data_IF_507500050611
#
_entry.id   IF_507500050611
#
_cell.length_a   1.000
_cell.length_b   1.000
_cell.length_c   1.000
_cell.angle_alpha   90.00
_cell.angle_beta   90.00
_cell.angle_gamma   90.00
#
_symmetry.space_group_name_H-M   'P 1'
#
loop_
_entity.id
_entity.type
_entity.pdbx_description
1 polymer ?
#
# COMPACT_ATOMS: atom_id res chain seq x y z
N UNK A 1 -18.50 35.23 77.61
CA UNK A 1 -19.81 35.46 77.13
C UNK A 1 -19.22 36.28 76.09
N UNK A 2 -20.36 36.31 74.79
CA UNK A 2 -19.73 35.22 73.42
C UNK A 2 -19.64 36.24 72.61
N UNK A 3 -18.01 36.13 72.01
CA UNK A 3 -17.74 37.08 70.19
C UNK A 3 -18.84 36.27 69.15
N UNK A 4 -19.57 37.54 68.71
CA UNK A 4 -20.05 36.88 67.24
C UNK A 4 -20.07 36.32 66.57
N UNK A 5 -20.68 35.55 65.45
CA UNK A 5 -20.29 34.82 64.47
C UNK A 5 -20.82 35.50 63.71
N UNK A 6 -19.87 35.77 63.04
CA UNK A 6 -20.54 36.12 61.41
C UNK A 6 -21.14 35.15 60.56
N UNK A 7 -22.06 35.41 60.48
CA UNK A 7 -23.30 34.76 59.26
C UNK A 7 -23.00 35.54 57.72
N UNK A 8 -21.91 34.85 56.73
CA UNK A 8 -21.92 35.41 55.72
C UNK A 8 -22.93 34.33 54.32
N UNK A 9 -24.19 34.34 54.80
CA UNK A 9 -24.92 33.07 53.89
C UNK A 9 -25.86 34.09 53.71
N UNK A 10 -25.93 35.19 52.96
CA UNK A 10 -26.97 35.93 52.07
C UNK A 10 -26.64 35.95 50.95
N UNK A 11 -27.07 34.65 50.09
CA UNK A 11 -27.54 34.54 48.59
C UNK A 11 -28.40 35.56 48.31
N UNK A 12 -27.94 36.29 48.08
CA UNK A 12 -28.96 37.85 47.57
C UNK A 12 -28.75 37.45 45.82
N UNK A 13 -29.73 36.58 45.73
CA UNK A 13 -30.01 36.39 43.77
C UNK A 13 -30.19 37.31 42.84
N UNK A 14 -29.52 38.27 43.13
CA UNK A 14 -29.26 39.27 41.89
C UNK A 14 -28.02 39.04 40.87
N UNK A 15 -27.76 38.39 41.16
CA UNK A 15 -26.57 37.60 39.87
C UNK A 15 -27.29 36.12 39.17
N UNK A 16 -27.63 36.35 38.22
CA UNK A 16 -28.07 34.88 36.97
C UNK A 16 -27.09 34.69 37.24
N UNK A 17 -26.75 33.47 37.74
CA UNK A 17 -25.89 32.23 38.30
C UNK A 17 -25.56 31.97 36.23
N UNK A 18 -24.03 32.64 35.97
CA UNK A 18 -23.90 32.23 34.80
C UNK A 18 -24.17 30.75 34.26
N UNK A 19 -24.82 30.71 33.72
CA UNK A 19 -25.35 29.45 32.98
C UNK A 19 -23.85 29.23 32.60
N UNK A 20 -23.53 27.56 33.06
CA UNK A 20 -22.60 27.09 32.01
C UNK A 20 -22.86 27.56 30.69
N UNK A 21 -21.48 28.12 30.23
CA UNK A 21 -21.82 28.76 28.63
C UNK A 21 -22.44 27.32 27.75
N UNK A 22 -23.30 27.73 27.18
CA UNK A 22 -24.02 26.64 26.27
C UNK A 22 -22.34 26.44 25.32
N UNK A 23 -21.97 25.11 25.28
CA UNK A 23 -20.62 24.81 24.52
C UNK A 23 -20.70 25.08 23.52
N UNK A 24 -20.02 25.96 23.06
CA UNK A 24 -19.97 26.41 21.92
C UNK A 24 -20.00 25.54 20.93
N UNK A 25 -20.93 24.87 19.80
CA UNK A 25 -21.03 24.12 19.40
C UNK A 25 -19.35 23.85 18.20
N UNK A 26 -18.42 22.92 18.90
CA UNK A 26 -18.08 22.83 17.45
C UNK A 26 -17.98 23.00 16.11
N UNK A 27 -17.47 24.39 15.68
CA UNK A 27 -17.63 24.94 14.37
C UNK A 27 -17.32 23.17 13.20
N UNK A 28 -17.28 21.91 13.80
CA UNK A 28 -17.30 20.93 12.96
C UNK A 28 -18.79 20.69 12.70
N UNK A 29 -19.42 20.24 11.25
CA UNK A 29 -20.41 19.76 11.05
C UNK A 29 -19.85 18.37 11.99
N UNK A 30 -20.73 17.70 13.33
CA UNK A 30 -21.18 16.51 13.29
C UNK A 30 -21.68 15.70 12.49
N UNK A 31 -21.14 15.21 11.71
CA UNK A 31 -21.83 13.81 10.82
C UNK A 31 -21.60 12.88 12.03
N UNK A 32 -23.05 12.00 12.34
CA UNK A 32 -23.64 11.19 13.14
C UNK A 32 -22.08 9.74 13.33
N UNK A 33 -22.15 9.27 14.21
CA UNK A 33 -20.92 8.10 14.41
C UNK A 33 -21.31 6.98 13.01
N UNK A 34 -22.56 6.57 12.63
CA UNK A 34 -22.94 5.80 11.89
C UNK A 34 -22.38 6.38 10.41
N UNK A 35 -22.18 7.44 9.88
CA UNK A 35 -22.16 7.92 8.62
C UNK A 35 -20.89 8.07 8.31
N UNK A 36 -19.89 8.24 9.46
CA UNK A 36 -18.71 8.69 8.91
C UNK A 36 -17.88 7.19 9.18
N UNK A 37 -18.49 5.78 9.51
CA UNK A 37 -18.17 4.63 9.58
C UNK A 37 -18.11 4.27 8.11
N UNK A 38 -19.55 4.73 7.39
CA UNK A 38 -19.99 4.31 6.35
C UNK A 38 -19.51 4.85 5.32
N UNK A 39 -18.64 6.29 5.42
CA UNK A 39 -17.88 7.02 3.91
C UNK A 39 -16.63 6.63 4.30
N UNK A 40 -16.31 5.90 5.78
CA UNK A 40 -14.78 5.45 5.44
C UNK A 40 -14.34 3.91 5.01
N UNK A 41 -15.86 3.51 5.31
CA UNK A 41 -16.05 1.53 4.08
C UNK A 41 -15.99 2.04 3.11
N UNK A 42 -16.67 2.88 2.56
CA UNK A 42 -16.55 3.47 0.85
C UNK A 42 -15.27 3.99 0.48
N UNK A 43 -14.83 4.62 1.70
CA UNK A 43 -13.37 4.84 1.23
C UNK A 43 -12.31 3.65 0.90
N UNK A 44 -12.55 2.38 1.62
CA UNK A 44 -11.59 1.63 1.41
C UNK A 44 -11.91 0.37 0.33
N UNK A 45 -13.36 0.27 0.11
CA UNK A 45 -14.16 -0.30 -1.00
C UNK A 45 -13.49 0.32 -2.20
N UNK A 46 -13.36 1.38 -2.47
CA UNK A 46 -12.94 2.21 -3.61
C UNK A 46 -11.41 1.67 -3.85
N UNK A 47 -10.48 1.45 -2.98
CA UNK A 47 -9.37 2.14 -3.00
C UNK A 47 -9.04 0.08 -3.09
N UNK A 48 -9.60 -1.18 -3.07
CA UNK A 48 -9.58 -2.14 -3.29
C UNK A 48 -8.96 -2.71 -4.55
N UNK A 49 -9.77 -2.47 -5.47
CA UNK A 49 -9.77 -2.79 -6.66
C UNK A 49 -8.94 -2.09 -7.84
N UNK A 50 -7.81 -0.48 -7.23
CA UNK A 50 -6.84 -0.29 -7.46
C UNK A 50 -5.56 -0.87 -7.80
N UNK A 51 -5.75 -1.15 -6.01
CA UNK A 51 -4.35 -2.49 -5.49
C UNK A 51 -4.42 -3.57 -5.89
N UNK A 52 -5.51 -4.09 -6.47
CA UNK A 52 -6.21 -5.44 -6.69
C UNK A 52 -4.77 -5.59 -8.24
N UNK A 53 -5.65 -4.07 -9.59
CA UNK A 53 -5.19 -3.81 -10.31
C UNK A 53 -3.66 -3.69 -10.57
N UNK A 54 -2.78 -2.86 -9.39
CA UNK A 54 -1.80 -2.75 -9.49
C UNK A 54 -0.55 -3.97 -9.12
N UNK A 55 -1.08 -4.67 -8.23
CA UNK A 55 -0.63 -6.23 -8.16
C UNK A 55 -0.34 -6.95 -9.88
N UNK A 56 -1.38 -6.91 -10.44
CA UNK A 56 -1.36 -7.35 -11.77
C UNK A 56 -0.63 -6.91 -12.78
N UNK A 57 -0.46 -5.53 -12.53
CA UNK A 57 0.22 -4.70 -13.96
C UNK A 57 1.80 -4.67 -13.44
N UNK A 58 2.04 -4.59 -12.14
CA UNK A 58 3.47 -4.57 -11.65
C UNK A 58 3.80 -6.06 -12.20
N UNK A 59 3.62 -6.98 -11.78
CA UNK A 59 3.60 -8.07 -12.00
C UNK A 59 4.15 -8.88 -13.18
N UNK A 60 3.36 -8.19 -14.47
CA UNK A 60 3.66 -8.10 -16.13
C UNK A 60 4.73 -7.47 -16.47
N UNK A 61 4.44 -5.38 -15.62
CA UNK A 61 5.23 -4.50 -16.42
C UNK A 61 7.29 -4.90 -15.35
N UNK A 62 6.60 -5.78 -14.55
CA UNK A 62 8.37 -6.02 -14.00
C UNK A 62 10.00 -6.76 -14.85
N UNK A 63 8.65 -7.57 -15.81
CA UNK A 63 9.30 -8.97 -16.93
C UNK A 63 9.79 -8.08 -17.69
N UNK A 64 8.53 -7.18 -18.65
CA UNK A 64 8.03 -6.70 -19.69
C UNK A 64 9.51 -5.25 -19.88
N UNK A 65 9.79 -5.06 -18.88
CA UNK A 65 10.29 -3.56 -18.61
C UNK A 65 11.58 -4.27 -18.88
N UNK A 66 12.30 -5.37 -18.92
CA UNK A 66 13.64 -6.11 -19.29
C UNK A 66 14.29 -6.38 -19.92
N UNK A 67 12.54 -7.68 -20.40
CA UNK A 67 12.90 -7.91 -21.82
C UNK A 67 12.80 -7.13 -23.31
N UNK A 68 11.73 -6.21 -23.02
CA UNK A 68 11.79 -5.19 -24.27
C UNK A 68 12.89 -4.87 -24.74
N UNK A 69 13.97 -4.30 -23.76
CA UNK A 69 15.12 -3.78 -23.65
C UNK A 69 16.22 -4.77 -24.72
N UNK A 70 16.02 -5.99 -24.88
CA UNK A 70 16.48 -7.56 -25.18
C UNK A 70 16.34 -7.50 -26.89
N UNK A 71 14.72 -7.32 -27.18
CA UNK A 71 14.12 -7.24 -27.81
C UNK A 71 14.23 -6.18 -29.11
N UNK A 72 14.38 -5.26 -28.54
CA UNK A 72 14.38 -3.77 -29.25
C UNK A 72 16.00 -3.61 -29.41
N UNK A 73 17.09 -4.32 -28.74
CA UNK A 73 18.58 -4.43 -29.01
C UNK A 73 18.88 -2.82 -28.26
N UNK A 74 18.02 -2.09 -27.51
CA UNK A 74 17.94 -0.49 -27.08
C UNK A 74 19.08 -1.07 -25.63
N UNK A 75 19.08 -2.02 -25.25
CA UNK A 75 20.72 -2.17 -24.37
C UNK A 75 22.07 -2.09 -24.90
N UNK A 76 22.20 -2.21 -26.06
CA UNK A 76 23.38 -1.87 -26.38
C UNK A 76 24.07 -0.52 -26.93
N UNK A 77 22.72 0.40 -27.41
CA UNK A 77 22.51 1.85 -26.92
C UNK A 77 23.15 2.21 -26.29
N UNK A 78 22.27 1.96 -24.82
CA UNK A 78 22.59 2.12 -23.27
C UNK A 78 23.90 1.98 -23.32
N UNK A 79 24.30 0.75 -23.43
CA UNK A 79 25.77 0.46 -23.23
C UNK A 79 27.21 1.49 -23.72
N UNK A 80 26.83 1.84 -25.11
CA UNK A 80 27.95 3.02 -25.63
C UNK A 80 27.83 4.26 -24.50
N UNK A 81 26.41 4.68 -24.18
CA UNK A 81 26.47 5.40 -22.81
C UNK A 81 27.26 5.22 -21.54
N UNK A 82 28.14 6.23 -20.75
CA UNK A 82 28.87 6.15 -19.89
C UNK A 82 27.77 5.79 -18.65
N UNK A 83 26.36 5.36 -18.53
CA UNK A 83 26.12 4.66 -17.46
C UNK A 83 25.56 3.40 -17.23
N UNK A 84 25.90 2.59 -16.11
CA UNK A 84 26.10 1.50 -15.42
C UNK A 84 24.79 0.73 -15.77
N UNK A 85 24.90 -0.93 -16.37
CA UNK A 85 23.48 -1.50 -16.19
C UNK A 85 23.52 -2.00 -14.70
N UNK A 86 24.08 -2.05 -13.61
CA UNK A 86 23.16 -1.74 -12.10
C UNK A 86 22.43 -0.60 -12.27
N UNK A 87 23.10 0.16 -12.32
CA UNK A 87 21.89 1.58 -12.56
C UNK A 87 20.71 1.70 -13.07
N UNK A 88 20.07 1.12 -14.30
CA UNK A 88 19.66 1.18 -15.42
C UNK A 88 17.91 -0.02 -14.55
N UNK A 89 18.92 -1.52 -14.39
CA UNK A 89 18.02 -1.98 -13.37
C UNK A 89 17.10 -1.13 -12.08
N UNK A 90 18.35 -0.94 -11.35
CA UNK A 90 18.00 -0.46 -9.85
C UNK A 90 16.91 0.88 -9.85
N UNK A 91 17.06 1.69 -11.14
CA UNK A 91 16.33 2.72 -11.17
C UNK A 91 14.82 2.41 -11.77
N UNK A 92 14.85 1.03 -12.44
CA UNK A 92 13.24 0.51 -12.83
C UNK A 92 13.01 -0.05 -11.76
N UNK A 93 13.34 -0.53 -10.44
CA UNK A 93 13.16 -1.63 -9.61
C UNK A 93 12.47 -0.16 -8.57
N UNK A 94 13.20 0.87 -8.56
CA UNK A 94 12.54 1.85 -7.55
C UNK A 94 11.40 2.65 -8.21
N UNK A 95 11.57 2.39 -9.49
CA UNK A 95 10.02 3.11 -10.22
C UNK A 95 8.80 2.35 -10.09
N UNK A 96 8.66 0.70 -10.41
CA UNK A 96 8.40 -0.34 -10.46
C UNK A 96 7.53 -0.16 -8.83
N UNK A 97 8.85 -0.23 -7.70
CA UNK A 97 8.61 -0.50 -6.21
C UNK A 97 7.68 0.97 -5.80
N UNK A 98 8.26 1.68 -6.07
CA UNK A 98 7.71 3.49 -5.37
C UNK A 98 6.84 4.27 -5.94
N UNK A 99 7.05 4.47 -7.57
CA UNK A 99 6.75 5.45 -8.46
C UNK A 99 5.38 4.99 -8.65
N UNK A 100 5.28 3.82 -9.01
CA UNK A 100 4.21 3.53 -9.63
C UNK A 100 3.04 3.16 -8.27
N UNK A 101 3.35 2.34 -7.31
CA UNK A 101 2.22 2.37 -6.22
C UNK A 101 2.01 3.93 -5.24
N UNK A 102 3.14 4.92 -5.48
CA UNK A 102 2.42 6.20 -5.41
C UNK A 102 1.25 6.92 -6.22
N UNK A 103 1.50 6.39 -7.73
CA UNK A 103 0.77 6.93 -8.95
C UNK A 103 -0.37 6.51 -8.48
N UNK A 104 -0.27 5.25 -8.25
CA UNK A 104 -2.20 4.17 -7.20
C UNK A 104 -2.91 5.25 -6.77
N UNK A 105 -1.44 5.32 -5.81
CA UNK A 105 -2.51 6.10 -4.16
C UNK A 105 -3.07 7.35 -4.65
N UNK A 106 -2.80 8.38 -5.87
CA UNK A 106 -2.80 9.31 -6.06
C UNK A 106 -4.59 9.14 -6.83
N UNK A 107 -4.19 8.28 -7.94
CA UNK A 107 -5.65 7.97 -9.00
C UNK A 107 -6.45 6.96 -7.40
N UNK A 108 -6.41 6.82 -6.48
CA UNK A 108 -7.44 6.45 -5.81
C UNK A 108 -8.20 7.58 -4.72
N UNK A 109 -6.87 8.62 -4.36
CA UNK A 109 -7.51 10.11 -3.81
C UNK A 109 -8.40 10.36 -4.77
N UNK A 110 -8.01 10.80 -6.19
CA UNK A 110 -8.27 11.58 -6.96
C UNK A 110 -10.10 10.98 -7.39
N UNK A 111 -10.11 9.57 -7.19
CA UNK A 111 -11.78 9.15 -6.80
C UNK A 111 -12.43 8.93 -5.90
N UNK A 112 -11.68 8.58 -4.48
CA UNK A 112 -12.25 9.28 -3.55
C UNK A 112 -13.16 10.78 -3.43
N UNK A 113 -12.44 11.62 -4.03
CA UNK A 113 -12.78 13.11 -4.04
C UNK A 113 -13.90 13.04 -4.80
N UNK A 114 -14.03 12.15 -6.37
CA UNK A 114 -15.04 12.86 -7.47
C UNK A 114 -16.18 12.05 -7.01
N UNK A 115 -16.08 10.34 -6.01
CA UNK A 115 -17.32 10.43 -5.58
C UNK A 115 -17.99 11.23 -4.46
N UNK A 116 -17.02 11.61 -3.92
CA UNK A 116 -17.34 12.32 -2.40
C UNK A 116 -17.92 13.61 -3.07
N UNK A 117 -17.61 14.53 -4.19
CA UNK A 117 -18.45 15.83 -4.78
C UNK A 117 -19.54 14.88 -5.11
N UNK A 118 -19.64 14.09 -5.81
CA UNK A 118 -21.20 13.46 -6.44
C UNK A 118 -22.03 13.00 -5.06
N UNK A 119 -21.59 12.84 -4.25
CA UNK A 119 -22.38 12.18 -3.37
C UNK A 119 -23.13 13.68 -2.65
N UNK A 120 -21.98 14.59 -1.95
CA UNK A 120 -22.57 16.00 -1.86
C UNK A 120 -23.48 16.85 -2.56
N UNK A 121 -23.61 16.38 -4.00
CA UNK A 121 -24.30 17.05 -4.88
C UNK A 121 -25.97 16.14 -4.92
N UNK A 122 -25.75 15.14 -4.18
CA UNK A 122 -26.92 14.37 -3.99
C UNK A 122 -28.23 14.49 -2.58
N UNK A 123 -26.58 14.32 -1.96
CA UNK A 123 -27.68 14.59 -0.52
C UNK A 123 -27.28 15.54 0.00
N UNK A 124 -27.06 17.11 -0.29
CA UNK A 124 -26.54 17.88 0.23
C UNK A 124 -26.21 18.58 1.61
N UNK A 125 -25.57 17.17 1.74
CA UNK A 125 -24.31 17.19 2.74
C UNK A 125 -22.95 17.93 2.36
N UNK A 126 -22.94 18.57 3.38
CA UNK A 126 -21.22 19.05 3.40
C UNK A 126 -19.88 17.69 3.24
N UNK A 127 -20.01 16.81 2.79
CA UNK A 127 -18.55 16.07 2.89
C UNK A 127 -17.34 16.50 2.38
N UNK A 128 -17.40 17.24 1.74
CA UNK A 128 -16.29 17.68 1.38
C UNK A 128 -15.47 18.66 2.20
N UNK A 129 -15.66 19.11 2.90
CA UNK A 129 -15.21 19.72 4.49
C UNK A 129 -14.91 18.81 5.56
N UNK A 130 -15.88 17.68 5.33
CA UNK A 130 -15.82 16.92 6.74
C UNK A 130 -14.10 16.01 6.24
N UNK A 131 -14.06 15.49 4.87
CA UNK A 131 -12.62 14.67 4.60
C UNK A 131 -11.55 15.49 4.74
N UNK A 132 -11.04 16.90 5.22
CA UNK A 132 -10.41 17.42 5.76
C UNK A 132 -10.41 17.84 7.17
N UNK A 133 -11.33 18.08 7.99
CA UNK A 133 -12.36 18.74 8.98
C UNK A 133 -11.48 17.20 9.86
N UNK A 134 -12.32 16.07 9.32
CA UNK A 134 -12.81 14.94 10.66
C UNK A 134 -11.26 14.01 10.85
N UNK A 135 -11.17 13.22 11.58
CA UNK A 135 -9.74 12.49 12.31
C UNK A 135 -10.02 11.41 11.58
N UNK A 136 -10.94 11.25 11.33
CA UNK A 136 -11.54 9.37 10.87
C UNK A 136 -11.15 9.42 9.35
N UNK A 137 -11.43 10.28 8.44
CA UNK A 137 -11.09 10.46 7.44
C UNK A 137 -9.66 10.78 7.14
N UNK A 138 -9.03 11.63 7.79
CA UNK A 138 -7.82 11.48 7.47
C UNK A 138 -6.96 10.25 8.11
N UNK A 139 -7.35 9.89 9.08
CA UNK A 139 -6.56 7.94 9.88
C UNK A 139 -6.97 7.04 8.35
N UNK A 140 -8.08 7.37 7.60
CA UNK A 140 -8.21 6.45 6.79
C UNK A 140 -7.08 6.52 5.72
N UNK A 141 -7.22 7.48 5.19
CA UNK A 141 -5.82 8.28 4.20
C UNK A 141 -4.68 7.98 4.53
N UNK A 142 -4.35 8.39 5.78
CA UNK A 142 -2.83 7.43 6.54
C UNK A 142 -2.70 6.31 6.02
N UNK A 143 -3.67 5.39 6.51
CA UNK A 143 -3.74 4.32 6.27
C UNK A 143 -3.46 3.69 4.75
N UNK A 144 -4.37 4.49 4.42
CA UNK A 144 -4.26 4.18 2.97
C UNK A 144 -2.68 4.38 2.56
N UNK A 145 -2.05 5.26 2.64
CA UNK A 145 -0.78 6.22 2.31
C UNK A 145 0.10 4.72 3.05
N UNK A 146 -0.07 4.68 4.54
CA UNK A 146 0.92 3.36 4.90
C UNK A 146 1.17 2.31 4.51
N UNK A 147 -0.20 1.88 3.29
CA UNK A 147 -0.54 0.64 2.90
C UNK A 147 0.37 0.71 1.62
N UNK A 148 0.07 1.81 0.86
CA UNK A 148 1.05 1.93 -0.25
C UNK A 148 2.57 2.25 -0.09
N UNK A 149 2.89 2.42 1.17
CA UNK A 149 4.60 1.93 1.06
C UNK A 149 5.04 0.87 1.79
N UNK A 150 3.74 -0.11 2.24
CA UNK A 150 3.77 -1.18 2.72
C UNK A 150 4.21 -2.08 1.55
N UNK A 151 3.50 -2.12 0.68
CA UNK A 151 3.12 -2.83 -0.81
C UNK A 151 4.26 -2.73 -1.71
N UNK A 152 5.43 -1.73 -1.42
CA UNK A 152 6.37 -1.45 -2.08
C UNK A 152 7.71 -2.62 -1.82
N UNK A 153 7.86 -2.51 -0.28
CA UNK A 153 8.37 -3.51 0.78
C UNK A 153 7.79 -5.07 0.19
N UNK A 154 6.57 -5.16 0.13
CA UNK A 154 5.79 -6.71 0.15
C UNK A 154 6.44 -7.11 -1.11
N UNK A 155 5.94 -6.34 -1.94
CA UNK A 155 6.32 -6.63 -3.66
C UNK A 155 7.48 -6.86 -3.67
N UNK A 156 8.61 -6.00 -3.47
CA UNK A 156 10.14 -6.73 -3.70
C UNK A 156 10.33 -7.76 -4.09
N UNK A 157 10.46 -9.01 -3.45
CA UNK A 157 10.83 -10.28 -4.36
C UNK A 157 10.60 -10.37 -5.31
N UNK A 158 9.01 -10.59 -5.38
CA UNK A 158 8.34 -10.71 -6.84
C UNK A 158 8.90 -9.42 -7.92
N UNK A 159 9.06 -8.52 -7.51
CA UNK A 159 9.55 -7.43 -8.80
C UNK A 159 11.10 -7.72 -9.21
N UNK A 160 11.78 -8.28 -8.26
CA UNK A 160 13.18 -8.79 -8.26
C UNK A 160 12.99 -9.90 -8.80
N UNK A 161 12.01 -10.45 -8.81
CA UNK A 161 11.99 -12.30 -9.80
C UNK A 161 11.28 -12.33 -11.06
N UNK A 162 10.92 -10.87 -11.26
CA UNK A 162 9.90 -10.55 -12.55
C UNK A 162 11.08 -9.91 -13.55
N UNK A 163 11.93 -9.35 -12.97
CA UNK A 163 13.13 -8.34 -13.18
C UNK A 163 14.54 -9.75 -14.09
N UNK A 164 14.42 -10.81 -13.01
CA UNK A 164 15.50 -11.42 -13.02
C UNK A 164 15.10 -12.77 -14.57
N UNK A 165 14.03 -13.11 -14.50
CA UNK A 165 12.80 -13.97 -15.76
C UNK A 165 13.07 -12.78 -16.65
N UNK A 166 12.79 -11.37 -16.58
CA UNK A 166 12.78 -10.98 -18.00
C UNK A 166 14.44 -10.80 -18.46
N UNK A 167 15.07 -10.90 -17.89
CA UNK A 167 16.75 -10.52 -18.23
C UNK A 167 17.31 -11.70 -18.96
N UNK A 168 16.92 -13.21 -18.37
CA UNK A 168 17.43 -14.29 -18.30
C UNK A 168 16.49 -14.90 -20.02
N UNK A 169 15.27 -15.02 -20.02
CA UNK A 169 14.53 -15.88 -20.82
C UNK A 169 14.78 -15.79 -22.34
N UNK A 170 14.93 -17.28 -22.47
CA UNK A 170 15.48 -16.84 -24.56
C UNK A 170 13.93 -16.83 -25.35
N UNK A 171 12.44 -16.76 -24.78
CA UNK A 171 11.26 -16.47 -25.58
C UNK A 171 10.06 -16.57 -24.24
N UNK A 172 9.26 -15.36 -24.24
CA UNK A 172 8.15 -16.05 -23.96
C UNK A 172 8.24 -15.40 -22.41
N UNK A 173 8.37 -14.63 -22.06
CA UNK A 173 9.39 -14.24 -20.66
C UNK A 173 8.06 -13.91 -19.53
N UNK A 174 7.07 -13.38 -19.41
CA UNK A 174 5.85 -13.94 -19.03
C UNK A 174 5.43 -15.57 -18.69
N UNK A 175 5.10 -16.29 -19.50
CA UNK A 175 5.23 -17.87 -19.57
C UNK A 175 6.50 -18.63 -18.58
N UNK A 176 7.57 -17.74 -18.77
CA UNK A 176 8.50 -18.23 -17.68
C UNK A 176 8.58 -18.35 -16.50
N UNK A 177 7.96 -16.49 -16.67
CA UNK A 177 7.68 -16.05 -14.65
C UNK A 177 6.50 -17.15 -13.96
N UNK A 178 5.80 -17.40 -14.42
CA UNK A 178 4.63 -18.29 -13.72
C UNK A 178 5.14 -19.59 -13.88
N UNK A 179 5.35 -20.06 -15.15
CA UNK A 179 5.64 -21.45 -15.03
C UNK A 179 6.81 -21.89 -13.85
N UNK A 180 7.47 -21.37 -13.97
CA UNK A 180 8.76 -21.73 -12.96
C UNK A 180 8.72 -21.97 -11.37
N UNK A 181 8.43 -20.68 -10.94
CA UNK A 181 7.36 -20.85 -9.65
C UNK A 181 6.58 -22.16 -9.47
N UNK A 182 5.59 -22.12 -10.36
CA UNK A 182 4.70 -23.59 -10.51
C UNK A 182 5.40 -24.52 -10.32
N UNK A 183 6.37 -25.02 -11.11
CA UNK A 183 7.17 -25.76 -11.40
C UNK A 183 7.87 -26.37 -10.58
N UNK A 184 8.43 -25.82 -9.66
CA UNK A 184 9.18 -25.37 -7.78
C UNK A 184 8.04 -26.05 -7.11
N UNK A 185 6.83 -25.36 -7.16
CA UNK A 185 6.09 -25.84 -6.12
C UNK A 185 5.50 -27.51 -6.14
N UNK A 186 5.34 -27.74 -7.80
CA UNK A 186 5.28 -29.30 -7.98
C UNK A 186 6.08 -30.05 -8.03
N UNK A 187 7.45 -29.73 -7.93
CA UNK A 187 9.10 -30.45 -7.63
C UNK A 187 8.80 -30.84 -6.09
N UNK A 188 8.56 -29.36 -5.22
CA UNK A 188 8.35 -29.45 -3.57
C UNK A 188 7.62 -30.98 -3.27
N UNK A 189 6.67 -30.27 -3.69
CA UNK A 189 5.12 -31.91 -3.07
C UNK A 189 5.50 -32.73 -3.97
N UNK A 190 5.98 -33.11 -4.41
CA UNK A 190 6.46 -34.71 -5.22
C UNK A 190 7.69 -35.24 -4.47
N UNK A 191 8.46 -34.67 -4.50
CA UNK A 191 10.02 -34.85 -3.77
C UNK A 191 9.55 -34.76 -2.37
N UNK A 192 8.77 -34.04 -1.76
CA UNK A 192 9.54 -33.50 -0.21
C UNK A 192 8.07 -34.14 0.88
N UNK A 193 6.79 -33.71 -0.08
CA UNK A 193 5.95 -33.95 0.60
C UNK A 193 5.04 -33.00 1.78
N UNK A 194 5.91 -31.79 1.06
CA UNK A 194 5.97 -30.22 2.29
C UNK A 194 4.90 -29.31 0.91
N UNK A 195 4.17 -28.57 1.29
CA UNK A 195 3.71 -27.32 0.79
C UNK A 195 4.18 -26.09 0.50
N UNK A 196 5.47 -25.74 1.62
CA UNK A 196 5.82 -24.49 2.08
C UNK A 196 6.10 -23.64 0.97
N UNK A 197 6.35 -23.39 -0.21
CA UNK A 197 6.51 -22.79 -1.37
C UNK A 197 4.33 -21.99 -1.66
N UNK A 198 3.91 -23.45 -1.60
CA UNK A 198 2.50 -23.32 -1.82
C UNK A 198 1.91 -22.71 -1.24
N UNK A 199 2.26 -22.90 -0.03
CA UNK A 199 1.66 -22.14 1.46
C UNK A 199 2.33 -21.05 1.52
N UNK A 200 3.37 -20.61 1.15
CA UNK A 200 3.68 -19.12 1.12
C UNK A 200 3.40 -18.48 -0.21
N UNK A 201 2.91 -18.80 -1.37
CA UNK A 201 2.78 -17.97 -2.33
C UNK A 201 1.53 -17.80 -2.12
N UNK A 202 0.87 -18.53 -1.54
CA UNK A 202 -1.03 -18.51 -1.58
C UNK A 202 -1.42 -17.46 -0.28
N UNK A 203 -0.20 -17.48 0.97
CA UNK A 203 -0.39 -16.72 2.01
C UNK A 203 -0.38 -15.46 1.62
N UNK A 204 0.99 -14.98 0.65
CA UNK A 204 1.33 -13.74 -0.14
C UNK A 204 -0.16 -12.92 -1.31
N UNK A 205 -0.73 -13.78 -2.01
CA UNK A 205 -1.83 -13.87 -2.43
C UNK A 205 -2.65 -13.76 -2.86
N UNK A 206 -3.20 -14.01 -1.64
CA UNK A 206 -4.27 -14.52 -0.59
C UNK A 206 -5.15 -13.30 -0.66
N UNK A 207 -6.48 -13.06 -0.69
CA UNK A 207 -6.97 -12.20 -1.05
C UNK A 207 -7.61 -11.63 0.36
N UNK A 208 -7.18 -12.48 1.53
CA UNK A 208 -7.50 -12.01 2.97
C UNK A 208 -6.53 -11.39 3.60
N UNK A 209 -5.12 -12.05 3.25
CA UNK A 209 -3.93 -11.18 3.73
C UNK A 209 -4.18 -9.55 3.40
N UNK A 210 -4.81 -9.60 1.95
CA UNK A 210 -4.49 -8.28 0.99
C UNK A 210 -5.62 -7.12 1.77
N UNK A 211 -6.87 -7.58 2.11
CA UNK A 211 -7.84 -6.78 2.94
C UNK A 211 -8.13 -6.71 4.28
N UNK A 212 -6.90 -7.73 5.05
CA UNK A 212 -6.98 -7.71 6.26
C UNK A 212 -5.90 -6.70 6.50
N UNK A 213 -4.50 -6.35 5.60
CA UNK A 213 -3.96 -5.51 5.70
C UNK A 213 -4.47 -4.15 5.81
N UNK A 214 -5.50 -4.20 4.95
CA UNK A 214 -6.35 -2.40 4.65
C UNK A 214 -6.95 -2.52 5.81
N UNK A 215 -7.48 -3.05 6.57
CA UNK A 215 -8.73 -2.52 7.58
C UNK A 215 -7.84 -2.09 8.98
N UNK A 216 -6.42 -2.27 8.83
CA UNK A 216 -5.54 -2.06 9.85
C UNK A 216 -6.18 -2.37 11.23
N UNK A 217 -6.66 -3.89 11.36
CA UNK A 217 -6.55 -4.43 12.67
C UNK A 217 -4.72 -4.94 12.83
N UNK A 218 -3.93 -3.90 13.39
CA UNK A 218 -2.65 -3.90 13.68
C UNK A 218 -2.42 -4.56 14.70
N UNK A 219 -3.00 -5.58 15.09
CA UNK A 219 -2.88 -6.72 16.51
C UNK A 219 -1.48 -7.50 16.02
N UNK A 220 -1.07 -7.08 14.97
CA UNK A 220 -0.33 -8.52 14.85
C UNK A 220 1.24 -7.78 13.90
N UNK A 221 1.31 -6.45 14.05
CA UNK A 221 2.69 -6.31 13.20
C UNK A 221 3.78 -7.04 13.82
N UNK A 222 3.91 -6.50 14.94
CA UNK A 222 4.87 -7.45 15.87
C UNK A 222 5.49 -8.67 15.48
N UNK A 223 4.73 -10.22 15.07
CA UNK A 223 5.31 -11.29 15.06
C UNK A 223 5.38 -11.73 13.38
N UNK A 224 4.89 -10.39 12.49
CA UNK A 224 5.30 -10.70 11.02
C UNK A 224 6.46 -9.86 10.24
N UNK A 225 6.87 -9.26 11.47
CA UNK A 225 8.52 -8.84 10.36
C UNK A 225 9.25 -9.68 10.37
N UNK A 226 9.39 -10.90 11.29
CA UNK A 226 10.39 -11.57 10.87
C UNK A 226 10.05 -12.42 9.75
N UNK A 227 9.65 -13.21 9.38
CA UNK A 227 8.75 -13.76 8.42
C UNK A 227 8.78 -12.70 6.67
N UNK A 228 8.49 -11.40 6.86
CA UNK A 228 8.34 -10.84 6.17
C UNK A 228 9.75 -10.01 5.41
N UNK A 229 10.88 -10.54 6.22
CA UNK A 229 12.27 -10.23 6.44
C UNK A 229 13.33 -10.82 5.65
N UNK A 230 12.96 -12.24 5.61
CA UNK A 230 13.07 -13.41 4.57
C UNK A 230 13.08 -12.86 3.14
N UNK A 231 11.71 -12.03 3.13
CA UNK A 231 11.42 -11.48 1.30
C UNK A 231 12.13 -10.63 1.00
N UNK A 232 13.05 -9.66 1.96
CA UNK A 232 13.90 -8.99 1.35
C UNK A 232 14.90 -9.22 1.37
N UNK A 233 15.53 -10.42 1.85
CA UNK A 233 16.93 -10.80 1.90
C UNK A 233 16.99 -11.46 0.51
N UNK A 234 15.57 -12.63 0.09
CA UNK A 234 15.05 -13.15 -1.30
C UNK A 234 15.35 -12.33 -2.42
N UNK A 235 14.56 -10.63 -2.49
CA UNK A 235 14.06 -9.86 -3.35
C UNK A 235 16.03 -9.30 -3.84
N UNK A 236 16.86 -9.20 -2.52
CA UNK A 236 18.24 -8.79 -2.35
C UNK A 236 19.11 -10.49 -3.54
N UNK A 237 19.15 -11.42 -3.67
CA UNK A 237 19.78 -12.35 -4.00
C UNK A 237 19.05 -12.56 -5.39
N UNK A 238 17.90 -12.20 -5.48
CA UNK A 238 17.12 -11.82 -6.75
C UNK A 238 17.65 -10.73 -7.99
N UNK A 239 17.69 -9.76 -7.47
CA UNK A 239 18.38 -8.37 -7.87
C UNK A 239 19.70 -9.21 -8.39
N UNK A 240 20.73 -9.41 -7.08
CA UNK A 240 22.03 -9.48 -7.88
C UNK A 240 22.24 -10.59 -9.09
N UNK A 241 21.10 -11.53 -8.67
CA UNK A 241 20.98 -12.68 -9.97
C UNK A 241 20.54 -12.09 -11.29
N UNK A 242 19.48 -11.17 -11.10
CA UNK A 242 19.43 -10.51 -12.27
C UNK A 242 20.40 -9.84 -12.90
N UNK A 243 21.02 -9.31 -12.10
CA UNK A 243 22.49 -7.97 -12.67
C UNK A 243 23.77 -8.89 -13.34
N UNK A 244 23.97 -10.31 -12.76
CA UNK A 244 24.95 -11.14 -12.92
C UNK A 244 24.27 -11.41 -14.28
N UNK A 245 23.12 -12.31 -14.40
CA UNK A 245 23.15 -12.94 -16.01
C UNK A 245 22.47 -11.82 -17.10
N UNK A 246 22.48 -10.39 -16.81
CA UNK A 246 22.57 -9.12 -17.59
C UNK A 246 24.11 -9.20 -18.24
N UNK A 247 25.07 -8.80 -17.09
CA UNK A 247 26.22 -8.82 -17.10
C UNK A 247 26.78 -10.56 -18.15
N UNK A 248 26.55 -11.70 -18.13
CA UNK A 248 26.40 -12.75 -18.99
C UNK A 248 26.30 -13.15 -19.83
N UNK A 249 25.17 -12.51 -20.29
CA UNK A 249 24.36 -12.28 -21.48
C UNK A 249 25.42 -11.08 -22.55
N UNK A 250 26.39 -10.70 -22.32
CA UNK A 250 26.88 -9.66 -23.27
C UNK A 250 28.73 -10.51 -23.70
N UNK A 251 28.73 -12.05 -22.86
CA UNK A 251 30.18 -12.05 -23.58
C UNK A 251 29.92 -13.49 -24.60
N UNK A 252 28.95 -12.94 -25.33
CA UNK A 252 28.50 -14.02 -26.86
C UNK A 252 27.80 -13.33 -27.81
#
# INVERSE_FOLDING_TARGET
MPAVATDWNHDDGLYPSAQPAASVPPLGIEIDDEDSDDVSSLQRALALPYFFVLILVISFLSVSVTWDERKDRSILFWKSMPVSDTRSILAKFLFLGWITPAATFVAVVITQIIVLVALDFYSDENLIPWLLTSGEARGTLLKLLGFTLYIGIWLAPFLAWGMLVGTSAPRSPTLIAILLPLLLMAIETVLFDTTHLFDFVVAQLSLETFTGSFDGNTTSILPYVGDKLMGVGLAGLFLIAAIWSRRRSNEV
#
